data_IF_385948081739
#
_entry.id   IF_385948081739
#
_cell.length_a   1.000
_cell.length_b   1.000
_cell.length_c   1.000
_cell.angle_alpha   90.00
_cell.angle_beta   90.00
_cell.angle_gamma   90.00
#
_symmetry.space_group_name_H-M   'P 1'
#
loop_
_entity.id
_entity.type
_entity.pdbx_description
1 polymer ?
#
# COMPACT_ATOMS: atom_id res chain seq x y z
N UNK A 1 -21.25 -3.92 -1.23
CA UNK A 1 -19.93 -4.80 -0.75
C UNK A 1 -19.58 -5.05 0.58
N UNK A 2 -19.10 -6.34 1.03
CA UNK A 2 -19.02 -6.68 2.36
C UNK A 2 -17.86 -6.38 2.79
N UNK A 3 -17.41 -6.39 3.99
CA UNK A 3 -16.02 -6.12 4.06
C UNK A 3 -15.26 -6.99 3.75
N UNK A 4 -15.38 -8.04 3.38
CA UNK A 4 -14.67 -9.23 2.47
C UNK A 4 -14.27 -8.98 1.40
N UNK A 5 -15.42 -8.51 0.52
CA UNK A 5 -15.34 -8.20 -1.31
C UNK A 5 -14.15 -6.87 -1.36
N UNK A 6 -14.43 -6.09 -0.13
CA UNK A 6 -13.59 -4.84 0.10
C UNK A 6 -11.81 -4.95 0.07
N UNK A 7 -11.63 -6.20 0.95
CA UNK A 7 -10.38 -6.74 1.43
C UNK A 7 -9.96 -7.27 -0.06
N UNK A 8 -10.38 -8.10 -0.53
CA UNK A 8 -9.96 -8.43 -1.61
C UNK A 8 -9.46 -7.51 -2.95
N UNK A 9 -10.55 -6.62 -2.89
CA UNK A 9 -10.19 -5.66 -4.25
C UNK A 9 -8.86 -4.91 -3.74
N UNK A 10 -8.68 -4.47 -2.47
CA UNK A 10 -7.93 -4.07 -1.96
C UNK A 10 -6.54 -4.58 -2.52
N UNK A 11 -6.70 -5.78 -1.67
CA UNK A 11 -4.78 -6.81 -1.96
C UNK A 11 -4.86 -6.81 -3.47
N UNK A 12 -6.18 -6.88 -4.47
CA UNK A 12 -5.65 -7.32 -5.79
C UNK A 12 -5.45 -5.83 -6.51
N UNK A 13 -5.72 -4.77 -6.36
CA UNK A 13 -5.11 -3.77 -6.94
C UNK A 13 -3.71 -3.30 -6.15
N UNK A 14 -3.39 -3.57 -4.67
CA UNK A 14 -2.32 -2.82 -4.13
C UNK A 14 -1.34 -4.21 -4.21
N UNK A 15 -1.53 -5.40 -3.76
CA UNK A 15 -0.54 -5.97 -4.03
C UNK A 15 1.05 -5.93 -4.59
N UNK A 16 0.82 -5.73 -5.89
CA UNK A 16 1.66 -5.89 -7.21
C UNK A 16 2.45 -4.71 -6.46
N UNK A 17 2.62 -3.68 -5.99
CA UNK A 17 3.46 -2.57 -5.42
C UNK A 17 4.31 -3.13 -3.80
N UNK A 18 4.02 -4.37 -3.25
CA UNK A 18 4.29 -4.59 -2.17
C UNK A 18 5.89 -4.56 -1.96
N UNK A 19 6.61 -5.60 -2.99
CA UNK A 19 8.22 -5.64 -3.49
C UNK A 19 8.65 -4.40 -4.00
N UNK A 20 7.99 -3.13 -4.89
CA UNK A 20 8.41 -2.02 -5.06
C UNK A 20 8.73 -1.01 -4.26
N UNK A 21 7.78 -1.07 -2.97
CA UNK A 21 7.67 -0.35 -1.73
C UNK A 21 8.87 -0.50 -1.00
N UNK A 22 8.82 -1.64 -1.07
CA UNK A 22 9.53 -2.34 0.44
C UNK A 22 11.22 -2.20 -0.19
N UNK A 23 11.76 -2.20 -1.79
CA UNK A 23 12.80 -1.53 -2.15
C UNK A 23 13.27 -0.21 -2.02
N UNK A 24 12.17 0.60 -2.54
CA UNK A 24 12.15 2.16 -2.23
C UNK A 24 12.66 2.36 -0.50
N UNK A 25 11.59 2.07 0.16
CA UNK A 25 11.54 2.50 1.84
C UNK A 25 13.79 1.73 2.25
N UNK A 26 13.35 0.43 1.69
CA UNK A 26 14.81 -0.04 2.11
C UNK A 26 16.06 1.03 1.65
N UNK A 27 15.84 1.56 0.62
CA UNK A 27 16.59 2.02 0.00
C UNK A 27 17.03 3.91 0.79
N UNK A 28 16.07 4.11 1.43
CA UNK A 28 15.34 5.24 2.10
C UNK A 28 15.93 5.06 3.30
N UNK A 29 16.00 3.63 4.18
CA UNK A 29 16.16 3.64 5.50
C UNK A 29 17.53 2.83 6.08
N UNK A 30 18.12 2.07 4.69
CA UNK A 30 18.87 1.25 5.15
C UNK A 30 19.08 -0.04 6.04
N UNK A 31 17.52 0.07 6.75
CA UNK A 31 17.17 -1.37 7.59
C UNK A 31 16.02 -2.11 7.15
N UNK A 32 16.13 -3.56 6.44
CA UNK A 32 15.61 -3.95 6.17
C UNK A 32 14.08 -4.43 7.27
N UNK A 33 14.13 -4.26 8.47
CA UNK A 33 13.14 -3.87 9.18
C UNK A 33 11.98 -2.81 9.13
N UNK A 34 13.01 -2.29 9.57
CA UNK A 34 12.16 -0.51 9.52
C UNK A 34 11.82 -0.19 7.85
N UNK A 35 11.92 -0.77 6.73
CA UNK A 35 11.56 -0.41 5.75
C UNK A 35 10.30 -1.61 5.67
N UNK A 36 10.02 -2.79 5.82
CA UNK A 36 9.25 -3.38 6.01
C UNK A 36 8.00 -2.96 7.23
N UNK A 37 8.42 -2.54 8.23
CA UNK A 37 7.66 -1.49 9.25
C UNK A 37 6.85 -0.64 8.56
N UNK A 38 7.52 0.13 7.65
CA UNK A 38 6.87 1.15 6.83
C UNK A 38 5.93 0.78 5.87
N UNK A 39 6.57 -0.13 5.10
CA UNK A 39 5.73 -0.72 3.98
C UNK A 39 4.39 -1.19 4.73
N UNK A 40 4.09 -1.87 5.65
CA UNK A 40 3.13 -2.55 6.61
C UNK A 40 2.41 -1.02 6.67
N UNK A 41 2.79 0.09 7.17
CA UNK A 41 2.20 1.28 7.68
C UNK A 41 1.37 1.92 6.67
N UNK A 42 1.81 2.19 5.65
CA UNK A 42 1.93 2.61 4.36
C UNK A 42 0.51 1.83 3.85
N UNK A 43 0.46 0.35 4.13
CA UNK A 43 -0.30 -0.53 3.31
C UNK A 43 -1.98 0.15 4.39
N UNK A 44 -1.80 -0.56 5.74
CA UNK A 44 -2.29 -0.06 6.48
C UNK A 44 -3.50 1.06 6.36
N UNK A 45 -2.67 2.56 6.35
CA UNK A 45 -3.58 4.03 5.92
C UNK A 45 -3.97 3.74 4.76
N UNK A 46 -3.37 3.08 3.06
CA UNK A 46 -4.09 3.04 2.76
C UNK A 46 -5.43 2.48 2.43
N UNK A 47 -5.60 1.11 3.50
CA UNK A 47 -6.79 0.08 3.53
C UNK A 47 -7.84 1.34 4.06
N UNK A 48 -7.42 1.80 5.26
CA UNK A 48 -8.43 3.17 5.81
C UNK A 48 -8.71 3.93 4.96
N UNK A 49 -7.94 4.41 3.93
CA UNK A 49 -8.23 5.36 3.08
C UNK A 49 -8.89 4.75 1.96
N UNK A 50 -8.93 3.63 1.45
CA UNK A 50 -9.40 3.50 0.37
C UNK A 50 -10.98 3.22 -0.24
N UNK A 51 -11.82 3.38 0.65
CA UNK A 51 -13.26 3.71 0.72
C UNK A 51 -13.41 5.08 0.00
N UNK A 52 -12.51 6.06 -0.03
CA UNK A 52 -12.36 7.53 -0.16
C UNK A 52 -11.76 7.39 -1.67
N UNK A 53 -11.20 6.54 -2.22
CA UNK A 53 -9.85 6.61 -3.14
C UNK A 53 -11.03 7.04 -4.83
N UNK A 54 -11.14 8.06 -4.89
CA UNK A 54 -11.95 8.33 -6.18
C UNK A 54 -11.09 8.47 -7.65
N UNK A 55 -9.98 7.20 -7.73
CA UNK A 55 -9.29 7.41 -8.92
C UNK A 55 -8.74 8.60 -9.64
N UNK A 56 -8.24 9.56 -8.81
CA UNK A 56 -7.88 11.13 -9.43
C UNK A 56 -6.32 11.01 -9.77
N UNK A 57 -5.85 10.10 -9.49
CA UNK A 57 -4.50 9.18 -9.72
C UNK A 57 -4.08 7.67 -9.92
N UNK A 58 -3.10 7.56 -10.53
CA UNK A 58 -2.74 6.04 -10.34
C UNK A 58 -2.96 5.28 -9.46
N UNK A 59 -3.01 4.52 -8.57
CA UNK A 59 -2.64 3.20 -7.34
C UNK A 59 -1.11 3.76 -7.07
N UNK A 60 -0.58 3.03 -7.79
CA UNK A 60 1.10 3.55 -7.97
C UNK A 60 1.42 5.15 -6.72
N UNK A 61 1.04 5.95 -7.69
CA UNK A 61 1.08 7.48 -7.69
C UNK A 61 0.45 8.03 -6.23
N UNK A 62 -0.66 7.17 -5.74
CA UNK A 62 -1.44 7.33 -4.43
C UNK A 62 -1.08 6.32 -3.27
N UNK A 63 0.13 5.45 -3.01
CA UNK A 63 0.32 4.35 -2.07
C UNK A 63 1.93 5.19 -2.31
N UNK A 64 2.63 5.98 -2.86
CA UNK A 64 3.78 6.36 -3.01
C UNK A 64 3.74 8.23 -2.14
#
# INVERSE_FOLDING_TARGET
MTAAERRDDFVRNTGAFQHELLAYCYRMLGSVHDAEDLVQETFLRAWRSYEGFEGRSSMRTWLY
#
